data_IF_041589576499
#
_entry.id   IF_041589576499
#
_cell.length_a   1.000
_cell.length_b   1.000
_cell.length_c   1.000
_cell.angle_alpha   90.00
_cell.angle_beta   90.00
_cell.angle_gamma   90.00
#
_symmetry.space_group_name_H-M   'P 1'
#
loop_
_entity.id
_entity.type
_entity.pdbx_description
1 polymer ?
#
# COMPACT_ATOMS: atom_id res chain seq x y z
N UNK A 1 -5.66 -3.15 61.91
CA UNK A 1 -5.30 -2.27 60.98
C UNK A 1 -4.34 -3.07 60.08
N UNK A 2 -5.07 -3.12 58.61
CA UNK A 2 -4.08 -3.33 57.57
C UNK A 2 -3.57 -2.37 56.68
N UNK A 3 -2.29 -2.19 56.31
CA UNK A 3 -2.11 -1.87 54.85
C UNK A 3 -1.98 -2.12 53.91
N UNK A 4 -2.57 -2.29 52.80
CA UNK A 4 -2.67 -2.61 51.36
C UNK A 4 -1.03 -2.97 51.04
N UNK A 5 -0.91 -3.38 49.71
CA UNK A 5 0.22 -3.61 49.02
C UNK A 5 0.06 -2.74 48.01
N UNK A 6 0.65 -2.12 47.34
CA UNK A 6 0.97 -0.81 46.47
C UNK A 6 1.19 -1.84 45.21
N UNK A 7 0.46 -1.35 43.92
CA UNK A 7 0.25 -1.36 42.72
C UNK A 7 1.62 -1.09 41.69
N UNK A 8 1.91 -2.09 41.21
CA UNK A 8 3.04 -1.97 40.11
C UNK A 8 2.53 -0.69 39.75
N UNK A 9 3.48 0.25 38.08
CA UNK A 9 3.20 1.12 37.17
C UNK A 9 2.94 0.82 35.68
N UNK A 10 2.20 1.11 35.57
CA UNK A 10 1.59 1.43 33.80
C UNK A 10 1.38 0.78 32.94
N UNK A 11 0.61 -0.33 32.74
CA UNK A 11 0.01 -0.49 30.97
C UNK A 11 0.12 0.60 30.27
N UNK A 12 0.16 1.47 29.65
CA UNK A 12 -0.42 1.89 28.43
C UNK A 12 -1.77 1.99 27.86
N UNK A 13 -2.63 2.03 28.43
CA UNK A 13 -3.91 1.85 27.57
C UNK A 13 -4.14 2.03 26.01
N UNK A 14 -4.20 1.08 25.59
CA UNK A 14 -4.81 1.25 24.05
C UNK A 14 -6.53 1.80 24.67
N UNK A 15 -6.66 2.84 23.67
CA UNK A 15 -8.00 3.46 23.71
C UNK A 15 -9.10 2.79 22.38
N UNK A 16 -9.21 1.45 22.93
CA UNK A 16 -9.98 1.10 21.39
C UNK A 16 -11.68 1.52 21.90
N UNK A 17 -11.54 2.03 20.53
CA UNK A 17 -13.34 2.47 20.72
C UNK A 17 -13.96 1.52 18.94
N UNK A 18 -14.80 0.37 20.17
CA UNK A 18 -14.93 -0.23 19.90
C UNK A 18 -16.69 0.42 19.18
N UNK A 19 -16.72 0.11 17.97
CA UNK A 19 -17.74 0.86 17.15
C UNK A 19 -19.13 -0.18 16.91
N UNK A 20 -20.14 -0.37 17.49
CA UNK A 20 -21.44 -1.09 18.14
C UNK A 20 -21.56 -1.83 16.00
N UNK A 21 -21.49 -3.49 16.32
CA UNK A 21 -22.10 -3.82 15.12
C UNK A 21 -23.41 -4.09 15.45
N UNK A 22 -24.26 -3.15 14.17
CA UNK A 22 -25.88 -3.36 14.38
C UNK A 22 -26.58 -1.96 15.36
N UNK A 23 -26.16 -0.75 14.57
CA UNK A 23 -26.94 0.45 14.59
C UNK A 23 -26.90 1.26 13.12
N UNK A 24 -28.50 0.94 12.37
CA UNK A 24 -29.30 1.33 11.47
C UNK A 24 -28.31 2.54 10.94
N UNK A 25 -27.34 3.08 10.37
CA UNK A 25 -27.11 3.92 9.76
C UNK A 25 -28.02 5.16 9.55
N UNK A 26 -28.71 6.26 9.95
CA UNK A 26 -29.58 7.04 9.85
C UNK A 26 -29.47 7.89 8.80
N UNK A 27 -30.64 7.54 7.77
CA UNK A 27 -30.91 8.04 6.54
C UNK A 27 -31.03 9.23 6.99
N UNK A 28 -30.43 10.31 6.07
CA UNK A 28 -31.31 11.80 6.30
C UNK A 28 -30.50 12.56 7.84
N UNK A 29 -29.36 13.65 7.26
CA UNK A 29 -29.52 14.85 8.02
C UNK A 29 -29.05 14.69 9.30
N UNK A 30 -28.04 15.07 9.42
CA UNK A 30 -27.40 15.90 11.15
C UNK A 30 -25.96 15.05 11.50
N UNK A 31 -25.20 16.23 11.54
CA UNK A 31 -23.68 16.04 11.46
C UNK A 31 -22.65 14.78 10.78
N UNK A 32 -22.31 15.29 9.49
CA UNK A 32 -21.23 14.66 8.64
C UNK A 32 -20.48 14.57 9.75
N UNK A 33 -19.70 13.83 10.65
CA UNK A 33 -18.47 13.88 10.62
C UNK A 33 -17.73 13.00 10.12
N UNK A 34 -17.33 13.14 8.87
CA UNK A 34 -16.33 11.63 8.20
C UNK A 34 -15.24 11.10 9.27
N UNK A 35 -14.99 9.45 8.61
CA UNK A 35 -14.52 8.91 9.17
C UNK A 35 -12.82 9.50 9.96
N UNK A 36 -12.29 10.16 8.95
CA UNK A 36 -11.48 11.23 8.70
C UNK A 36 -11.34 12.20 9.91
N UNK A 37 -12.27 12.73 10.14
CA UNK A 37 -12.51 13.96 11.52
C UNK A 37 -12.51 12.93 12.53
N UNK A 38 -13.03 11.81 12.70
CA UNK A 38 -13.40 10.97 13.80
C UNK A 38 -11.97 10.44 14.43
N UNK A 39 -10.94 9.81 13.19
CA UNK A 39 -9.75 9.15 13.94
C UNK A 39 -8.89 10.62 14.14
N UNK A 40 -9.03 12.04 13.60
CA UNK A 40 -8.53 13.53 14.48
C UNK A 40 -8.83 13.48 15.55
N UNK A 41 -10.38 13.59 15.61
CA UNK A 41 -10.94 13.75 17.34
C UNK A 41 -10.66 13.11 18.43
N UNK A 42 -10.16 11.75 17.93
CA UNK A 42 -9.92 10.74 19.20
C UNK A 42 -8.45 10.43 19.24
N UNK A 43 -8.41 11.13 18.24
CA UNK A 43 -6.73 10.77 18.26
C UNK A 43 -6.41 9.03 18.08
N UNK A 44 -7.26 8.80 17.38
CA UNK A 44 -7.13 7.15 16.55
C UNK A 44 -5.82 7.03 15.93
N UNK A 45 -5.20 5.48 16.50
CA UNK A 45 -3.93 5.32 16.03
C UNK A 45 -4.16 4.50 15.21
N UNK A 46 -5.32 3.57 15.36
CA UNK A 46 -5.86 2.11 14.69
C UNK A 46 -6.92 2.12 14.01
N UNK A 47 -7.26 1.40 12.74
CA UNK A 47 -8.52 0.98 12.47
C UNK A 47 -8.87 -0.13 11.75
N UNK A 48 -9.48 -0.86 12.44
CA UNK A 48 -10.07 -2.18 11.69
C UNK A 48 -11.24 -2.06 10.94
N UNK A 49 -11.38 -2.24 9.38
CA UNK A 49 -12.56 -2.65 8.82
C UNK A 49 -12.87 -3.79 8.79
N UNK A 50 -13.77 -4.22 8.77
CA UNK A 50 -14.61 -5.52 8.17
C UNK A 50 -15.12 -5.52 6.56
N UNK A 51 -14.55 -6.90 6.45
CA UNK A 51 -14.52 -6.90 5.00
C UNK A 51 -15.45 -7.12 4.35
N UNK A 52 -16.88 -8.09 5.44
CA UNK A 52 -17.94 -8.23 5.27
C UNK A 52 -18.99 -7.06 4.96
N UNK A 53 -18.62 -5.96 5.88
CA UNK A 53 -19.55 -4.90 5.42
C UNK A 53 -19.45 -3.67 4.72
N UNK A 54 -17.85 -3.42 5.11
CA UNK A 54 -17.31 -2.57 3.39
C UNK A 54 -16.40 -3.43 2.35
N UNK A 55 -16.72 -2.78 1.16
CA UNK A 55 -15.74 -3.02 -0.13
C UNK A 55 -14.68 -2.70 0.14
N UNK A 56 -13.77 -3.70 -0.30
CA UNK A 56 -11.94 -3.25 -0.70
C UNK A 56 -11.60 -2.45 -1.51
N UNK A 57 -12.75 -2.00 -1.80
CA UNK A 57 -12.42 -0.44 -2.67
C UNK A 57 -12.85 1.01 -1.71
N UNK A 58 -13.89 1.17 -0.93
CA UNK A 58 -14.09 1.80 0.17
C UNK A 58 -12.85 1.84 1.21
N UNK A 59 -12.76 0.58 1.42
CA UNK A 59 -11.97 0.20 2.46
C UNK A 59 -10.07 1.76 1.80
N UNK A 60 -9.55 1.18 0.55
CA UNK A 60 -8.56 1.81 0.09
C UNK A 60 -9.20 3.17 -0.03
N UNK A 61 -10.55 3.74 -0.12
CA UNK A 61 -10.69 5.33 -0.46
C UNK A 61 -10.37 5.11 1.50
N UNK A 62 -10.56 5.32 1.92
CA UNK A 62 -10.44 4.94 3.50
C UNK A 62 -8.79 5.33 4.04
N UNK A 63 -8.32 4.50 3.50
CA UNK A 63 -7.28 4.22 4.09
C UNK A 63 -6.20 5.41 3.50
N UNK A 64 -6.48 5.49 2.51
CA UNK A 64 -5.95 7.16 1.14
C UNK A 64 -6.25 8.18 2.01
N UNK A 65 -7.28 8.52 2.50
CA UNK A 65 -7.49 9.90 3.03
C UNK A 65 -7.19 9.84 3.75
N UNK A 66 -7.22 9.23 4.92
CA UNK A 66 -6.82 9.13 6.05
C UNK A 66 -5.08 9.48 6.34
N UNK A 67 -4.35 8.78 5.59
CA UNK A 67 -2.85 8.57 5.50
C UNK A 67 -2.16 7.39 6.50
N UNK A 68 -0.50 7.40 6.14
CA UNK A 68 0.21 6.34 6.67
C UNK A 68 0.33 6.64 8.24
N UNK A 69 0.17 7.25 8.87
CA UNK A 69 0.27 7.53 10.40
C UNK A 69 -0.48 6.77 11.53
N UNK A 70 -1.57 6.55 10.54
CA UNK A 70 -2.65 5.38 11.24
C UNK A 70 -2.41 3.90 10.80
N UNK A 71 -2.21 3.02 11.65
CA UNK A 71 -2.38 1.83 11.77
C UNK A 71 -3.91 0.94 10.95
N UNK A 72 -3.95 0.15 9.89
CA UNK A 72 -4.99 -0.71 9.34
C UNK A 72 -4.54 -1.78 9.47
N UNK A 73 -6.28 -2.15 9.64
CA UNK A 73 -6.46 -3.57 10.15
C UNK A 73 -7.67 -4.39 8.62
N UNK A 74 -7.65 -5.52 8.36
CA UNK A 74 -8.81 -5.47 7.64
C UNK A 74 -9.09 -7.30 7.95
N UNK A 75 -10.76 -7.55 8.50
CA UNK A 75 -10.81 -8.64 9.05
C UNK A 75 -11.63 -9.99 7.94
N UNK A 76 -11.65 -10.74 7.69
CA UNK A 76 -11.90 -11.56 6.30
C UNK A 76 -13.20 -12.07 6.75
N UNK A 77 -14.26 -12.25 5.92
CA UNK A 77 -15.76 -12.39 5.95
C UNK A 77 -15.60 -14.00 6.30
N UNK A 78 -14.84 -14.64 5.96
CA UNK A 78 -14.47 -16.42 6.98
C UNK A 78 -14.01 -16.16 7.79
N UNK A 79 -13.43 -15.71 9.17
CA UNK A 79 -13.77 -15.39 10.47
C UNK A 79 -14.69 -16.31 11.11
N UNK A 80 -15.27 -17.98 10.61
CA UNK A 80 -15.83 -18.55 11.43
C UNK A 80 -14.81 -19.78 11.98
N UNK A 81 -14.09 -19.27 13.11
CA UNK A 81 -12.92 -20.05 14.16
C UNK A 81 -13.20 -21.49 13.30
N UNK A 82 -12.05 -21.68 12.57
CA UNK A 82 -11.53 -23.19 12.96
C UNK A 82 -11.12 -23.24 14.77
N UNK A 83 -11.44 -23.54 15.46
CA UNK A 83 -11.33 -23.68 16.42
C UNK A 83 -10.16 -24.66 16.95
N UNK A 84 -8.86 -24.94 16.90
CA UNK A 84 -8.07 -25.72 17.48
C UNK A 84 -7.27 -25.06 18.17
N UNK A 85 -7.59 -25.96 19.37
CA UNK A 85 -6.85 -25.71 20.87
C UNK A 85 -5.66 -25.97 20.59
N UNK A 86 -5.02 -24.90 21.55
CA UNK A 86 -3.56 -25.18 21.54
C UNK A 86 -3.62 -24.16 22.99
N UNK A 87 -3.67 -24.63 24.18
CA UNK A 87 -3.51 -24.11 25.46
C UNK A 87 -4.87 -23.29 25.86
N UNK A 88 -5.44 -23.18 27.06
CA UNK A 88 -6.64 -22.12 27.91
C UNK A 88 -6.62 -21.13 28.38
N UNK A 89 -4.99 -20.39 28.35
CA UNK A 89 -4.29 -19.25 28.79
C UNK A 89 -3.74 -18.14 28.38
N UNK A 90 -3.74 -18.72 26.46
CA UNK A 90 -3.04 -17.61 25.41
C UNK A 90 -3.78 -16.57 25.27
N UNK A 91 -4.29 -15.25 25.09
CA UNK A 91 -4.43 -14.96 24.03
C UNK A 91 -4.67 -14.83 23.08
N UNK A 92 -5.81 -15.52 21.84
CA UNK A 92 -4.96 -15.82 20.65
C UNK A 92 -4.46 -15.23 20.09
N UNK A 93 -3.21 -15.24 19.29
CA UNK A 93 -2.43 -14.33 18.86
C UNK A 93 -3.32 -13.88 17.34
N UNK A 94 -3.88 -12.48 17.38
CA UNK A 94 -4.58 -12.26 16.55
C UNK A 94 -3.63 -12.02 15.22
N UNK A 95 -3.59 -12.53 14.02
CA UNK A 95 -2.71 -12.20 13.22
C UNK A 95 -3.34 -11.49 12.34
N UNK A 96 -2.62 -10.23 12.32
CA UNK A 96 -3.49 -8.79 11.54
C UNK A 96 -2.21 -8.74 10.65
N UNK A 97 -2.81 -8.96 9.35
CA UNK A 97 -2.05 -8.39 8.19
C UNK A 97 -2.23 -6.59 8.15
N UNK A 98 -1.16 -6.20 8.55
CA UNK A 98 -0.66 -4.98 8.72
C UNK A 98 -0.61 -4.53 7.27
N UNK A 99 -1.22 -3.61 6.04
CA UNK A 99 -0.96 -3.22 4.86
C UNK A 99 0.32 -2.05 5.31
N UNK A 100 1.36 -2.76 4.70
CA UNK A 100 2.47 -1.72 4.95
C UNK A 100 3.41 -1.59 3.91
N UNK A 101 2.94 -0.75 2.53
CA UNK A 101 3.36 -0.10 1.40
C UNK A 101 4.87 -0.64 1.66
N UNK A 102 5.36 -1.68 0.85
CA UNK A 102 7.56 -1.69 1.08
C UNK A 102 7.61 -0.66 0.34
N UNK A 103 7.03 0.22 -1.09
CA UNK A 103 7.73 1.39 -1.88
C UNK A 103 7.82 2.57 -1.20
N UNK A 104 6.78 2.15 0.04
CA UNK A 104 7.02 3.90 0.74
C UNK A 104 8.44 3.88 1.59
N UNK A 105 8.68 2.87 1.82
CA UNK A 105 9.58 2.36 3.25
C UNK A 105 11.05 2.94 2.86
N UNK A 106 11.91 3.77 3.72
CA UNK A 106 13.52 4.25 3.47
C UNK A 106 13.93 3.45 2.35
N UNK A 107 14.27 2.21 2.92
CA UNK A 107 15.32 1.14 2.59
C UNK A 107 14.91 1.20 0.81
N UNK A 108 13.85 0.64 0.78
CA UNK A 108 13.06 0.48 -0.44
C UNK A 108 12.89 1.36 -1.54
N UNK A 109 12.83 2.39 -1.17
CA UNK A 109 13.07 3.86 -1.63
C UNK A 109 14.25 3.83 -2.52
N UNK A 110 15.88 3.50 -1.60
CA UNK A 110 17.12 3.78 -1.97
C UNK A 110 17.33 2.84 -2.62
N UNK A 111 16.79 1.55 -3.12
CA UNK A 111 16.57 0.32 -3.50
C UNK A 111 16.08 0.55 -4.62
N UNK A 112 15.07 1.19 -4.70
CA UNK A 112 14.30 1.35 -6.23
C UNK A 112 15.05 2.67 -6.91
N UNK A 113 15.73 3.63 -5.93
CA UNK A 113 16.65 4.51 -6.81
C UNK A 113 18.31 3.91 -7.60
N UNK A 114 18.49 2.85 -6.77
CA UNK A 114 19.92 2.06 -7.06
C UNK A 114 19.07 1.34 -8.35
N UNK A 115 18.23 0.31 -8.24
CA UNK A 115 17.92 0.08 -9.55
C UNK A 115 17.84 0.88 -10.51
N UNK A 116 17.21 2.17 -10.15
CA UNK A 116 17.30 3.06 -11.55
C UNK A 116 18.28 3.24 -12.20
N UNK A 117 19.64 3.78 -11.26
CA UNK A 117 20.54 4.62 -11.96
C UNK A 117 21.47 3.23 -12.32
N UNK A 118 21.69 1.94 -11.87
CA UNK A 118 22.33 0.49 -12.19
C UNK A 118 21.30 0.15 -13.35
N UNK A 119 20.07 0.64 -13.90
CA UNK A 119 19.54 0.19 -15.05
C UNK A 119 20.04 1.31 -16.20
N UNK A 120 19.99 2.62 -15.97
CA UNK A 120 20.59 3.73 -16.48
C UNK A 120 22.35 3.25 -17.25
N UNK A 121 23.10 2.69 -16.31
CA UNK A 121 24.58 2.32 -16.68
C UNK A 121 24.16 1.30 -17.50
N UNK A 122 23.99 0.05 -17.21
CA UNK A 122 23.69 -0.93 -17.96
C UNK A 122 23.21 -0.63 -19.52
N UNK A 123 22.20 0.61 -19.28
CA UNK A 123 22.12 0.74 -20.85
C UNK A 123 22.81 1.97 -21.18
N UNK A 124 23.95 2.47 -20.67
CA UNK A 124 24.56 3.08 -21.27
C UNK A 124 25.73 2.25 -21.88
N UNK A 125 26.20 1.16 -21.13
CA UNK A 125 27.34 0.20 -21.63
C UNK A 125 26.76 -0.70 -22.95
N UNK A 126 25.39 -1.17 -22.92
CA UNK A 126 24.57 -1.80 -23.90
C UNK A 126 24.09 -0.90 -25.17
N UNK A 127 23.97 0.64 -25.14
CA UNK A 127 23.69 1.00 -26.36
C UNK A 127 24.04 0.78 -27.59
N UNK A 128 24.77 0.03 -28.42
CA UNK A 128 24.74 -0.88 -29.64
C UNK A 128 23.83 -1.43 -29.90
N UNK A 129 23.65 -2.41 -28.92
CA UNK A 129 22.57 -3.56 -29.01
C UNK A 129 21.30 -3.04 -28.64
N UNK A 130 20.99 -2.67 -28.07
CA UNK A 130 19.37 -1.81 -27.99
C UNK A 130 19.18 -0.25 -29.07
N UNK A 131 20.22 -0.19 -29.58
CA UNK A 131 19.75 1.20 -30.67
C UNK A 131 19.23 0.64 -31.60
N UNK A 132 19.78 -0.86 -32.24
CA UNK A 132 19.53 -1.14 -33.30
C UNK A 132 18.51 -2.52 -32.92
N UNK A 133 18.30 -3.24 -31.91
CA UNK A 133 17.07 -4.30 -31.93
C UNK A 133 16.06 -3.83 -31.30
N UNK A 134 15.35 -2.64 -30.40
CA UNK A 134 14.81 -2.12 -29.48
C UNK A 134 13.56 -1.32 -30.07
N UNK A 135 12.14 -1.77 -29.73
CA UNK A 135 11.28 -1.02 -30.69
C UNK A 135 10.79 0.22 -29.81
N UNK A 136 11.32 0.19 -28.39
CA UNK A 136 11.15 1.02 -27.69
C UNK A 136 12.12 1.96 -27.07
N UNK A 137 13.48 2.13 -28.47
CA UNK A 137 14.96 2.80 -28.07
C UNK A 137 14.54 4.28 -27.77
N UNK A 138 13.03 4.70 -28.50
CA UNK A 138 12.85 6.25 -28.60
C UNK A 138 12.61 6.84 -27.62
N UNK A 139 11.35 6.04 -26.75
CA UNK A 139 11.20 6.35 -25.15
C UNK A 139 12.11 6.17 -24.02
N UNK A 140 12.90 5.08 -24.04
CA UNK A 140 14.59 5.20 -23.65
C UNK A 140 15.02 6.35 -23.54
N UNK A 141 15.84 6.55 -24.99
CA UNK A 141 16.58 7.79 -24.99
C UNK A 141 15.72 8.93 -24.89
N UNK A 142 14.91 9.76 -24.92
CA UNK A 142 14.12 10.56 -24.47
C UNK A 142 13.89 10.50 -22.92
N UNK A 143 13.56 9.62 -22.26
CA UNK A 143 13.85 9.68 -20.07
C UNK A 143 14.90 9.24 -19.78
N UNK A 144 16.17 9.14 -20.52
CA UNK A 144 17.07 7.93 -19.63
C UNK A 144 17.81 9.30 -18.57
N UNK A 145 17.95 10.66 -19.57
CA UNK A 145 18.46 11.72 -18.51
C UNK A 145 17.66 11.80 -17.35
N UNK A 146 16.65 11.93 -17.63
CA UNK A 146 15.54 12.22 -16.34
C UNK A 146 15.26 11.24 -15.74
N UNK A 147 15.60 9.94 -15.80
CA UNK A 147 16.02 8.79 -14.84
C UNK A 147 17.19 8.92 -14.38
N UNK A 148 18.35 9.31 -14.89
CA UNK A 148 19.41 9.67 -14.40
C UNK A 148 19.37 10.68 -13.44
N UNK A 149 18.48 11.81 -13.41
CA UNK A 149 18.48 12.94 -12.70
C UNK A 149 17.54 12.89 -11.75
N UNK A 150 16.78 11.63 -11.79
CA UNK A 150 16.10 11.10 -11.13
C UNK A 150 14.66 12.63 -10.74
N UNK A 151 14.43 12.97 -12.11
CA UNK A 151 13.05 13.26 -12.31
C UNK A 151 11.80 12.04 -12.78
N UNK A 152 12.47 11.17 -13.25
CA UNK A 152 11.50 9.66 -13.81
C UNK A 152 11.97 8.79 -13.06
N UNK A 153 11.54 7.74 -12.94
CA UNK A 153 11.96 6.21 -12.54
C UNK A 153 11.59 5.58 -13.96
N UNK A 154 12.48 4.25 -14.10
CA UNK A 154 11.79 3.46 -14.89
C UNK A 154 10.69 2.36 -15.10
N UNK A 155 10.47 2.60 -13.80
CA UNK A 155 9.15 1.65 -13.79
C UNK A 155 8.23 2.26 -12.42
N UNK A 156 6.86 2.97 -12.54
CA UNK A 156 6.37 3.58 -11.82
C UNK A 156 4.54 2.89 -11.77
N UNK A 157 3.74 3.62 -11.12
CA UNK A 157 2.41 3.18 -11.54
C UNK A 157 1.65 3.92 -12.70
N UNK A 158 1.09 3.13 -13.45
CA UNK A 158 -0.18 3.28 -14.36
C UNK A 158 -1.13 4.87 -13.75
N UNK A 159 -0.88 5.41 -14.46
CA UNK A 159 -2.17 7.23 -14.42
C UNK A 159 -3.55 6.52 -14.42
N UNK A 160 -4.07 6.50 -13.36
CA UNK A 160 -5.01 6.34 -12.81
C UNK A 160 -5.71 7.16 -11.67
N UNK A 161 -6.87 7.53 -11.13
CA UNK A 161 -7.57 8.39 -10.63
C UNK A 161 -7.34 7.59 -9.19
N UNK A 162 -7.33 6.96 -8.58
CA UNK A 162 -6.85 6.17 -7.50
C UNK A 162 -5.97 6.47 -7.37
N UNK A 163 -4.45 6.39 -7.89
CA UNK A 163 -3.14 6.51 -7.63
C UNK A 163 -3.21 7.31 -6.25
N UNK A 164 -3.90 8.83 -5.91
CA UNK A 164 -3.70 9.71 -5.19
C UNK A 164 -4.09 9.03 -3.73
N UNK A 165 -4.42 7.56 -3.24
CA UNK A 165 -4.59 6.82 -2.01
C UNK A 165 -2.73 6.32 -1.87
N UNK A 166 -2.38 6.48 -3.44
CA UNK A 166 -1.30 4.88 -3.24
C UNK A 166 0.15 6.56 -2.83
N UNK A 167 1.29 5.54 -1.60
CA UNK A 167 2.72 6.30 -1.24
C UNK A 167 3.06 6.95 -2.48
N UNK A 168 3.09 8.26 -2.80
CA UNK A 168 3.96 9.18 -3.91
C UNK A 168 5.09 8.58 -4.20
N UNK A 169 5.10 8.49 -5.99
CA UNK A 169 6.40 8.02 -6.60
C UNK A 169 6.72 9.63 -7.89
N UNK A 170 7.86 8.91 -8.32
CA UNK A 170 8.06 9.73 -9.34
C UNK A 170 7.76 9.21 -10.47
N UNK A 171 6.86 9.90 -11.89
CA UNK A 171 6.70 9.18 -13.48
C UNK A 171 7.26 8.19 -13.60
N UNK A 172 6.54 6.71 -13.77
CA UNK A 172 7.55 5.94 -14.57
C UNK A 172 7.89 6.10 -15.82
N UNK A 173 8.63 5.43 -16.48
CA UNK A 173 8.70 5.39 -17.88
C UNK A 173 7.68 4.01 -18.71
N UNK A 174 7.68 3.42 -18.01
CA UNK A 174 6.61 1.99 -18.02
C UNK A 174 5.88 1.75 -16.40
N UNK A 175 5.70 0.80 -16.69
CA UNK A 175 4.57 0.53 -15.77
C UNK A 175 4.25 -0.60 -15.73
N UNK A 176 3.28 -1.61 -14.75
CA UNK A 176 3.29 -2.71 -14.22
C UNK A 176 2.68 -3.25 -15.72
N UNK A 177 1.32 -2.39 -16.15
CA UNK A 177 0.36 -2.72 -17.45
C UNK A 177 1.04 -3.08 -18.64
N UNK A 178 2.54 -2.06 -19.03
CA UNK A 178 3.23 -2.55 -19.97
C UNK A 178 3.35 -4.11 -20.19
N UNK A 179 3.77 -4.64 -19.38
CA UNK A 179 4.38 -6.17 -19.05
C UNK A 179 3.29 -7.04 -19.17
N UNK A 180 2.09 -6.38 -19.56
CA UNK A 180 0.74 -7.33 -19.64
C UNK A 180 0.28 -7.36 -21.08
N UNK A 181 1.00 -7.04 -22.35
CA UNK A 181 1.71 -7.34 -23.86
C UNK A 181 0.49 -7.43 -24.66
N UNK A 182 -0.56 -5.70 -24.34
CA UNK A 182 -1.62 -4.98 -25.29
C UNK A 182 -3.28 -5.91 -25.03
N UNK A 183 -3.36 -6.80 -23.50
CA UNK A 183 -4.25 -6.66 -22.85
C UNK A 183 -5.37 -5.56 -22.55
N UNK A 184 -6.12 -5.42 -22.98
CA UNK A 184 -7.40 -3.69 -22.18
C UNK A 184 -7.56 -4.35 -20.66
N UNK A 185 -5.99 -3.56 -20.39
CA UNK A 185 -6.90 -3.66 -18.87
C UNK A 185 -8.17 -2.33 -18.42
N UNK A 186 -8.64 -2.39 -17.77
CA UNK A 186 -9.85 -1.87 -17.31
C UNK A 186 -8.92 -1.08 -16.12
N UNK A 187 -9.67 0.47 -15.83
CA UNK A 187 -9.10 1.09 -15.10
C UNK A 187 -9.47 0.68 -13.51
N UNK A 188 -10.21 -0.46 -12.99
CA UNK A 188 -9.97 -0.50 -12.03
C UNK A 188 -8.75 -2.08 -11.88
N UNK A 189 -8.38 -2.78 -12.90
CA UNK A 189 -7.43 -3.40 -13.12
C UNK A 189 -6.05 -2.88 -12.94
N UNK A 190 -6.25 -1.94 -13.66
CA UNK A 190 -4.79 -0.84 -13.27
C UNK A 190 -4.88 -0.20 -12.49
N UNK A 191 -6.02 -0.54 -11.32
CA UNK A 191 -5.84 0.54 -9.79
C UNK A 191 -5.29 -0.94 -9.04
N UNK A 192 -5.77 -1.93 -9.29
CA UNK A 192 -5.01 -3.32 -8.54
C UNK A 192 -3.71 -3.58 -8.91
N UNK A 193 -3.32 -3.76 -9.69
CA UNK A 193 -2.08 -3.84 -10.34
C UNK A 193 -0.90 -2.43 -9.57
N UNK A 194 -1.50 -1.19 -9.46
CA UNK A 194 -0.51 -0.32 -8.83
C UNK A 194 -0.59 -0.45 -7.34
N UNK A 195 -1.72 -1.31 -6.61
CA UNK A 195 -1.61 -1.21 -5.20
C UNK A 195 -0.73 -2.74 -5.06
N UNK A 196 -1.02 -3.54 -5.96
CA UNK A 196 0.40 -4.70 -5.72
C UNK A 196 1.52 -3.96 -6.07
N UNK A 197 1.80 -3.45 -7.03
CA UNK A 197 2.79 -2.73 -7.22
C UNK A 197 3.43 -2.04 -6.06
N UNK A 198 2.59 -1.17 -5.21
CA UNK A 198 2.85 -0.23 -4.31
C UNK A 198 3.59 -1.19 -2.82
N UNK A 199 2.52 -2.40 -2.99
CA UNK A 199 2.52 -3.29 -1.54
C UNK A 199 3.45 -3.80 -1.75
N UNK A 200 3.46 -4.83 -2.44
CA UNK A 200 4.67 -5.49 -2.71
C UNK A 200 6.04 -5.26 -3.34
N UNK A 201 6.08 -4.27 -3.49
CA UNK A 201 7.45 -3.69 -4.05
C UNK A 201 9.05 -4.56 -3.96
N UNK A 202 9.64 -5.05 -4.82
CA UNK A 202 10.86 -5.72 -4.87
C UNK A 202 11.21 -5.45 -6.13
N UNK A 203 13.15 -5.82 -6.01
CA UNK A 203 14.16 -5.51 -7.12
C UNK A 203 13.61 -6.01 -8.36
N UNK A 204 13.75 -7.32 -7.94
CA UNK A 204 13.20 -8.67 -8.73
C UNK A 204 11.82 -8.66 -9.89
N UNK A 205 10.91 -7.70 -8.87
CA UNK A 205 9.48 -7.55 -9.91
C UNK A 205 9.64 -6.62 -10.74
N UNK A 206 10.29 -5.11 -10.09
CA UNK A 206 10.92 -4.10 -10.61
C UNK A 206 10.91 -4.45 -12.23
N UNK A 207 12.44 -5.21 -11.89
CA UNK A 207 13.61 -6.01 -12.97
C UNK A 207 12.54 -6.20 -14.08
N UNK A 208 11.38 -7.31 -13.44
CA UNK A 208 10.93 -8.03 -14.84
C UNK A 208 10.18 -7.54 -15.44
N UNK A 209 9.18 -6.41 -14.68
CA UNK A 209 8.63 -5.49 -15.59
C UNK A 209 9.37 -4.72 -16.42
N UNK A 210 10.21 -4.36 -16.16
CA UNK A 210 11.32 -3.30 -17.14
C UNK A 210 11.81 -4.12 -17.97
N UNK A 211 11.92 -5.54 -17.98
CA UNK A 211 12.26 -6.48 -18.98
C UNK A 211 10.99 -6.52 -20.06
N UNK A 212 10.32 -6.84 -19.08
CA UNK A 212 8.96 -7.19 -20.21
C UNK A 212 8.07 -6.69 -20.77
N UNK A 213 8.17 -4.60 -20.62
CA UNK A 213 7.69 -3.63 -21.03
C UNK A 213 8.76 -3.33 -22.68
#
# INVERSE_FOLDING_TARGET
RNPTPNPSPSGRGANAVLLPSAAPLPEGEGLGVGLADLVRIYEANEIIFCSKDIGSQEIMAHMAHIGPAVSYKIVPEESLSIIGSSSKDEPGELYTIDIRYNIAQPSHRRDKRLLDLFLCLVLLATIPLWLIFSRKRKMIRKNWLLVLFGQKTWVGYTPNTQNDTLPTLKPGVFSPVDALKDLKVNEETAARLNFFFAKDWEVERDLTIFLKA
#
